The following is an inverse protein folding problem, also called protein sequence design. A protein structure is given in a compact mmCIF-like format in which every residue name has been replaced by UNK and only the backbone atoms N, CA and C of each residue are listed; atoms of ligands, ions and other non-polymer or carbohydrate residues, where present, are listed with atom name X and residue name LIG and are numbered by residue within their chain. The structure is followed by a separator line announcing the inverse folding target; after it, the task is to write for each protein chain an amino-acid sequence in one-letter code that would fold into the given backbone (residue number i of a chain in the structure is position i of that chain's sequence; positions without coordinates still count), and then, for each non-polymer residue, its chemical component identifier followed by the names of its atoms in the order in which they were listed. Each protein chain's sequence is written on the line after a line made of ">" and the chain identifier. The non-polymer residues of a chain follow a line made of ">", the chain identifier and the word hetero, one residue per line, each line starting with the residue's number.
data_IF_176344567260
#
_entry.id   IF_176344567260
#
_cell.length_a   1.000
_cell.length_b   1.000
_cell.length_c   1.000
_cell.angle_alpha   90.00
_cell.angle_beta   90.00
_cell.angle_gamma   90.00
#
_symmetry.space_group_name_H-M   'P 1'
#
loop_
_entity.id
_entity.type
_entity.pdbx_description
1 polymer ?
#
# COMPACT_ATOMS: atom_id res chain seq x y z
N UNK A 1 -16.37 -17.54 -17.31
CA UNK A 1 -14.87 -16.75 -16.45
C UNK A 1 -15.29 -15.86 -15.89
N UNK A 2 -15.31 -15.92 -14.43
CA UNK A 2 -15.15 -14.56 -13.84
C UNK A 2 -13.98 -13.63 -13.81
N UNK A 3 -14.09 -12.28 -14.34
CA UNK A 3 -13.24 -11.48 -14.28
C UNK A 3 -13.11 -10.46 -13.40
N UNK A 4 -12.08 -10.50 -12.95
CA UNK A 4 -11.92 -9.40 -11.94
C UNK A 4 -11.39 -8.27 -12.36
N UNK A 5 -11.99 -7.07 -12.01
CA UNK A 5 -11.79 -5.78 -12.61
C UNK A 5 -10.14 -5.28 -11.64
N UNK A 6 -9.12 -4.91 -11.82
CA UNK A 6 -8.07 -4.93 -10.48
C UNK A 6 -7.73 -3.52 -11.22
N UNK A 7 -7.10 -2.53 -10.37
CA UNK A 7 -6.71 -1.29 -10.59
C UNK A 7 -5.61 -1.23 -9.58
N UNK A 8 -4.66 -0.19 -10.42
CA UNK A 8 -2.81 0.43 -9.46
C UNK A 8 -3.23 1.67 -9.37
N UNK A 9 -2.86 2.07 -7.97
CA UNK A 9 -3.36 3.24 -6.88
C UNK A 9 -1.77 3.47 -7.07
N UNK A 10 -1.35 4.46 -7.72
CA UNK A 10 0.19 5.03 -7.20
C UNK A 10 -0.10 6.32 -6.55
N UNK A 11 1.44 6.20 -5.73
CA UNK A 11 1.38 7.18 -4.83
C UNK A 11 2.84 7.85 -5.08
N UNK A 12 3.30 8.74 -4.17
CA UNK A 12 4.40 9.62 -4.48
C UNK A 12 5.08 9.48 -3.32
N UNK A 13 5.97 8.63 -2.66
CA UNK A 13 6.73 8.65 -1.61
C UNK A 13 7.08 9.86 -0.66
N UNK A 14 7.13 10.37 -1.52
CA UNK A 14 7.51 11.98 -0.39
C UNK A 14 6.12 12.39 0.36
N UNK A 15 5.18 12.33 -0.32
CA UNK A 15 3.59 12.89 -0.04
C UNK A 15 2.69 12.12 0.57
N UNK A 16 3.38 10.20 0.40
CA UNK A 16 2.29 9.46 1.11
C UNK A 16 2.59 9.46 2.03
N UNK A 17 1.08 9.60 2.74
CA UNK A 17 0.68 9.08 4.04
C UNK A 17 0.54 7.92 4.33
N UNK A 18 0.93 7.20 5.27
CA UNK A 18 0.46 6.04 5.96
C UNK A 18 1.00 5.49 7.22
N UNK A 19 0.04 4.62 7.91
CA UNK A 19 0.28 3.79 9.41
C UNK A 19 1.18 2.59 8.83
N UNK A 20 2.40 2.38 9.30
CA UNK A 20 2.81 1.04 9.14
C UNK A 20 2.27 0.49 10.58
N UNK A 21 1.76 -0.69 10.07
CA UNK A 21 1.43 -2.24 10.78
C UNK A 21 2.04 -3.00 11.53
N UNK A 22 2.85 -3.38 10.19
CA UNK A 22 4.17 -4.12 10.41
C UNK A 22 5.71 -3.80 10.02
N UNK A 23 6.18 -4.07 10.67
CA UNK A 23 7.70 -3.66 10.22
C UNK A 23 8.81 -4.69 10.66
N UNK A 24 9.73 -4.78 9.05
CA UNK A 24 10.44 -5.50 9.47
C UNK A 24 12.47 -5.03 9.07
N UNK A 25 13.52 -4.78 9.92
CA UNK A 25 14.48 -4.15 9.31
C UNK A 25 14.53 -2.62 9.36
N UNK A 26 13.71 -1.68 10.01
CA UNK A 26 13.29 -0.53 9.76
C UNK A 26 12.72 -0.10 8.62
N UNK A 27 11.97 -0.93 7.91
CA UNK A 27 11.25 -0.88 6.69
C UNK A 27 9.95 -0.93 7.03
N UNK A 28 8.29 -0.68 6.62
CA UNK A 28 7.08 -0.90 6.69
C UNK A 28 7.25 -2.37 6.31
N UNK A 29 6.24 -3.30 6.14
CA UNK A 29 5.82 -4.33 5.55
C UNK A 29 4.29 -4.95 5.70
N UNK A 30 3.78 -4.10 6.41
CA UNK A 30 2.05 -3.76 6.03
C UNK A 30 2.00 -2.51 6.38
N UNK A 31 1.71 -1.87 5.65
CA UNK A 31 0.70 -0.39 5.69
C UNK A 31 -0.67 -0.20 5.85
N UNK A 32 -1.15 0.83 6.37
CA UNK A 32 -2.67 1.05 6.60
C UNK A 32 -2.96 2.51 6.08
N UNK A 33 -3.74 2.76 5.02
CA UNK A 33 -3.87 4.40 4.82
C UNK A 33 -5.51 4.51 4.87
N UNK A 34 -5.95 5.73 4.77
CA UNK A 34 -7.49 6.05 4.38
C UNK A 34 -7.75 5.65 2.68
N UNK A 35 -9.34 4.70 2.67
CA UNK A 35 -9.48 5.08 1.53
C UNK A 35 -11.13 5.28 1.29
N UNK A 36 -11.53 5.37 -0.44
CA UNK A 36 -12.98 5.37 -0.55
C UNK A 36 -13.34 4.07 -0.89
N UNK A 37 -13.79 3.02 -0.01
CA UNK A 37 -14.65 1.97 -0.13
C UNK A 37 -15.02 1.51 -1.24
N UNK A 38 -15.93 2.47 -2.04
CA UNK A 38 -16.57 2.20 -2.76
C UNK A 38 -15.61 2.73 -4.32
N UNK A 39 -14.52 3.30 -4.18
CA UNK A 39 -13.67 3.39 -5.25
C UNK A 39 -12.57 2.39 -5.83
N UNK A 40 -12.30 1.50 -4.25
CA UNK A 40 -11.38 0.58 -4.31
C UNK A 40 -11.69 -0.79 -3.56
N UNK A 41 -11.00 -1.91 -4.03
CA UNK A 41 -11.41 -3.03 -3.69
C UNK A 41 -10.31 -4.24 -3.41
N UNK A 42 -10.34 -4.78 -2.47
CA UNK A 42 -9.40 -5.85 -2.25
C UNK A 42 -8.82 -6.62 -3.63
N UNK A 43 -8.04 -6.98 -3.81
CA UNK A 43 -7.00 -6.95 -5.00
C UNK A 43 -6.60 -6.24 -5.81
N UNK A 44 -7.14 -4.91 -5.64
CA UNK A 44 -6.21 -3.61 -6.19
C UNK A 44 -4.93 -3.62 -5.75
N UNK A 45 -3.38 -3.31 -6.78
CA UNK A 45 -2.54 -2.86 -6.44
C UNK A 45 -2.37 -1.50 -6.55
N UNK A 46 -1.34 -1.50 -5.53
CA UNK A 46 -0.66 -0.34 -4.58
C UNK A 46 0.36 -0.29 -4.94
N UNK A 47 1.37 0.85 -5.73
CA UNK A 47 2.65 0.99 -5.65
C UNK A 47 3.04 2.47 -5.61
N UNK A 48 4.26 2.81 -4.33
CA UNK A 48 4.47 3.98 -3.91
C UNK A 48 5.71 3.96 -4.76
N UNK A 49 6.19 5.29 -5.14
CA UNK A 49 7.40 5.67 -5.74
C UNK A 49 7.93 6.53 -6.06
N UNK A 50 9.31 6.72 -5.82
CA UNK A 50 10.52 7.91 -5.51
C UNK A 50 10.98 7.97 -7.06
N UNK A 51 10.46 8.91 -7.85
CA UNK A 51 10.77 9.17 -9.35
C UNK A 51 10.81 7.90 -10.06
N UNK A 52 11.56 7.34 -10.86
CA UNK A 52 11.75 5.94 -11.13
C UNK A 52 11.81 4.77 -10.61
N UNK A 53 12.14 4.77 -8.90
CA UNK A 53 11.91 3.91 -8.17
C UNK A 53 10.79 3.23 -7.37
N UNK A 54 10.14 2.10 -7.26
CA UNK A 54 9.32 1.52 -6.75
C UNK A 54 10.02 1.53 -4.90
N UNK A 55 9.19 1.91 -4.30
CA UNK A 55 9.48 2.04 -2.63
C UNK A 55 8.54 0.86 -1.57
N UNK A 56 7.96 0.59 -2.88
CA UNK A 56 6.70 -0.09 -1.99
C UNK A 56 5.69 -0.70 -3.24
N UNK A 57 5.70 -2.00 -3.45
CA UNK A 57 4.65 -2.53 -3.88
C UNK A 57 4.02 -3.93 -3.55
N UNK A 58 2.29 -4.31 -3.30
CA UNK A 58 1.90 -5.06 -3.11
C UNK A 58 0.24 -4.75 -3.52
N UNK A 59 -0.89 -5.86 -2.78
CA UNK A 59 -1.88 -5.90 -3.27
C UNK A 59 -3.02 -5.72 -2.06
N UNK A 60 -4.08 -5.03 -1.98
CA UNK A 60 -4.87 -4.34 -0.99
C UNK A 60 -5.41 -5.71 -0.22
N UNK A 61 -4.81 -6.56 0.72
CA UNK A 61 -5.29 -7.51 1.18
C UNK A 61 -6.91 -7.53 1.43
N UNK A 62 -7.16 -6.25 2.37
CA UNK A 62 -8.58 -6.21 3.13
C UNK A 62 -8.62 -4.49 3.08
N UNK A 63 -10.21 -4.51 3.30
CA UNK A 63 -10.49 -3.33 3.65
C UNK A 63 -11.09 -2.94 4.76
N UNK A 64 -10.72 -2.33 5.80
CA UNK A 64 -11.66 -2.35 6.82
C UNK A 64 -11.84 -1.02 7.85
N UNK A 65 -12.69 -0.35 8.05
CA UNK A 65 -12.92 0.84 9.07
C UNK A 65 -12.62 2.13 8.08
N UNK A 66 -12.95 1.94 6.40
CA UNK A 66 -11.99 3.04 5.86
C UNK A 66 -10.52 2.84 5.46
N UNK A 67 -9.99 1.89 5.66
CA UNK A 67 -8.43 1.72 5.58
C UNK A 67 -8.22 0.70 4.56
N UNK A 68 -7.53 1.11 4.08
CA UNK A 68 -6.92 -0.34 3.17
C UNK A 68 -6.01 -1.16 3.82
N UNK A 69 -5.39 -1.91 3.66
CA UNK A 69 -4.35 -2.68 4.38
C UNK A 69 -3.51 -3.61 2.75
N UNK A 70 -1.83 -3.66 3.01
CA UNK A 70 -1.58 -3.51 1.39
C UNK A 70 -0.12 -4.15 2.25
N UNK A 71 0.58 -5.47 2.14
CA UNK A 71 1.52 -5.86 2.59
C UNK A 71 2.89 -5.99 1.62
N UNK A 72 3.81 -5.90 2.05
CA UNK A 72 5.33 -5.92 0.85
C UNK A 72 6.34 -6.46 1.47
N UNK A 73 6.19 -8.02 2.15
CA UNK A 73 7.36 -8.61 3.42
C UNK A 73 8.62 -8.78 2.91
N UNK A 74 8.89 -8.54 1.70
CA UNK A 74 10.35 -8.76 1.01
C UNK A 74 10.81 -7.21 0.57
N UNK A 75 10.01 -6.42 -0.30
CA UNK A 75 10.70 -5.59 -1.29
C UNK A 75 10.74 -3.90 -0.64
N UNK A 76 9.88 -3.66 0.55
CA UNK A 76 9.58 -2.40 1.31
C UNK A 76 10.72 -1.67 1.16
N UNK A 77 11.20 -0.64 1.11
CA UNK A 77 11.94 0.28 1.33
C UNK A 77 11.15 1.61 1.99
N UNK A 78 10.15 1.99 2.45
CA UNK A 78 8.77 2.68 2.96
C UNK A 78 9.37 2.67 5.02
N UNK A 79 9.83 3.79 5.40
CA UNK A 79 10.27 4.08 6.68
C UNK A 79 8.92 3.25 7.49
N UNK A 80 9.06 2.58 8.98
CA UNK A 80 8.18 2.30 9.77
C UNK A 80 7.80 3.01 10.19
N UNK A 81 8.62 4.22 10.09
CA UNK A 81 8.18 5.73 11.12
C UNK A 81 7.32 6.80 11.13
N UNK A 82 6.38 7.39 11.96
CA UNK A 82 6.10 8.70 11.20
C UNK A 82 6.71 9.71 10.09
N UNK A 83 6.25 10.37 9.00
CA UNK A 83 6.54 11.02 8.79
C UNK A 83 5.30 12.10 8.53
#
# INVERSE_FOLDING_TARGET
>A
MEVSFSQTLSFDAATFEYEAVAHENGNATIIKFPVNDKKVSPGDAVVVVSGADIHFHGMIGKIEDGFAYVSDPKGSLLPAGVQ
#
